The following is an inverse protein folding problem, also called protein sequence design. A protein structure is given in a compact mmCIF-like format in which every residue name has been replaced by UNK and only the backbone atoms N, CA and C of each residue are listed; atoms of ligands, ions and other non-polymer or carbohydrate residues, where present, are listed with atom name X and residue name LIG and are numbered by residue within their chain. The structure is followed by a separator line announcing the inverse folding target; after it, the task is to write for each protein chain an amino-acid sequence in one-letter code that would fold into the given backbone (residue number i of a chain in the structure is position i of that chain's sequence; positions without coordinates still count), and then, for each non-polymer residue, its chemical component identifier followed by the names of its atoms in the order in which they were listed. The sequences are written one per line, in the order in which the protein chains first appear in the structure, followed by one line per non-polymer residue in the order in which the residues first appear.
data_IF_958597904741
#
_entry.id   IF_958597904741
#
_cell.length_a   1.000
_cell.length_b   1.000
_cell.length_c   1.000
_cell.angle_alpha   90.00
_cell.angle_beta   90.00
_cell.angle_gamma   90.00
#
_symmetry.space_group_name_H-M   'P 1'
#
loop_
_entity.id
_entity.type
_entity.pdbx_description
1 polymer ?
#
# COMPACT_ATOMS: atom_id res chain seq x y z
N UNK A 1 -51.23 -14.29 -23.35
CA UNK A 1 -50.50 -14.82 -22.18
C UNK A 1 -48.90 -14.71 -22.96
N UNK A 2 -48.56 -13.87 -23.81
CA UNK A 2 -46.96 -13.24 -23.83
C UNK A 2 -46.59 -12.00 -23.69
N UNK A 3 -47.72 -11.04 -23.14
CA UNK A 3 -46.97 -9.68 -22.48
C UNK A 3 -46.46 -9.75 -21.19
N UNK A 4 -46.36 -10.79 -20.00
CA UNK A 4 -46.00 -10.76 -19.39
C UNK A 4 -44.44 -11.29 -19.48
N UNK A 5 -44.02 -12.53 -20.22
CA UNK A 5 -42.58 -12.53 -20.04
C UNK A 5 -41.84 -11.13 -20.91
N UNK A 6 -42.45 -10.62 -21.48
CA UNK A 6 -41.61 -9.15 -22.04
C UNK A 6 -41.41 -8.11 -20.74
N UNK A 7 -42.38 -7.84 -19.56
CA UNK A 7 -41.95 -7.20 -18.86
C UNK A 7 -41.31 -7.37 -17.72
N UNK A 8 -40.90 -9.21 -17.79
CA UNK A 8 -39.80 -9.97 -16.62
C UNK A 8 -38.58 -9.83 -16.93
N UNK A 9 -38.07 -9.68 -18.49
CA UNK A 9 -36.99 -9.66 -18.93
C UNK A 9 -36.54 -8.15 -18.71
N UNK A 10 -37.62 -7.47 -19.17
CA UNK A 10 -36.53 -5.91 -19.32
C UNK A 10 -36.80 -5.62 -17.57
N UNK A 11 -37.32 -6.52 -16.01
CA UNK A 11 -36.76 -5.75 -15.24
C UNK A 11 -35.49 -6.23 -14.83
N UNK A 12 -35.36 -7.74 -15.29
CA UNK A 12 -34.01 -8.47 -14.92
C UNK A 12 -32.95 -7.22 -15.43
N UNK A 13 -33.38 -6.68 -16.48
CA UNK A 13 -31.73 -6.01 -17.22
C UNK A 13 -31.24 -4.69 -16.50
N UNK A 14 -32.80 -3.88 -16.07
CA UNK A 14 -32.71 -2.63 -15.23
C UNK A 14 -32.32 -3.21 -13.73
N UNK A 15 -32.50 -4.62 -13.07
CA UNK A 15 -31.81 -4.85 -12.14
C UNK A 15 -30.54 -4.94 -12.05
N UNK A 16 -29.47 -5.81 -13.30
CA UNK A 16 -28.71 -6.08 -13.37
C UNK A 16 -27.36 -4.61 -13.43
N UNK A 17 -28.18 -3.53 -13.81
CA UNK A 17 -28.03 -2.46 -14.35
C UNK A 17 -27.31 -1.60 -12.64
N UNK A 18 -28.19 -1.64 -12.09
CA UNK A 18 -28.38 -0.92 -10.53
C UNK A 18 -27.21 -1.48 -9.34
N UNK A 19 -26.70 -2.56 -9.21
CA UNK A 19 -25.52 -3.35 -9.16
C UNK A 19 -24.58 -2.77 -9.83
N UNK A 20 -24.01 -2.69 -10.81
CA UNK A 20 -22.88 -1.77 -11.65
C UNK A 20 -22.79 -0.32 -10.93
N UNK A 21 -23.51 -0.10 -10.35
CA UNK A 21 -23.45 1.30 -10.09
C UNK A 21 -21.84 0.88 -9.63
N UNK A 22 -20.91 1.57 -10.58
CA UNK A 22 -19.30 2.24 -9.81
C UNK A 22 -19.37 2.96 -8.62
N UNK A 23 -18.83 2.25 -7.42
CA UNK A 23 -18.85 2.56 -6.28
C UNK A 23 -17.34 2.96 -6.44
N UNK A 24 -16.83 4.44 -7.43
CA UNK A 24 -15.73 5.26 -7.03
C UNK A 24 -15.59 5.46 -5.87
N UNK A 25 -14.52 4.37 -5.39
CA UNK A 25 -14.49 4.82 -3.67
C UNK A 25 -13.71 5.85 -3.56
N UNK A 26 -14.30 6.87 -2.76
CA UNK A 26 -13.63 8.12 -1.83
C UNK A 26 -12.22 7.75 -1.67
N UNK A 27 -11.34 8.52 -2.39
CA UNK A 27 -9.78 9.14 -2.07
C UNK A 27 -9.82 8.83 -0.26
N UNK A 28 -8.92 8.19 0.55
CA UNK A 28 -8.57 7.66 1.43
C UNK A 28 -8.78 8.57 2.05
N UNK A 29 -8.15 9.91 1.85
CA UNK A 29 -7.31 11.20 2.44
C UNK A 29 -8.85 11.65 2.45
N UNK A 30 -10.21 11.64 2.06
CA UNK A 30 -10.94 12.44 1.86
C UNK A 30 -12.34 11.84 3.36
N UNK A 31 -11.84 10.74 3.73
CA UNK A 31 -12.81 9.74 3.90
C UNK A 31 -12.78 10.41 6.30
N UNK A 32 -13.67 10.56 6.23
CA UNK A 32 -13.74 10.94 7.81
C UNK A 32 -14.13 9.84 8.95
N UNK A 33 -14.33 8.80 8.71
CA UNK A 33 -14.55 7.71 9.61
C UNK A 33 -12.82 7.33 10.02
N UNK A 34 -12.58 6.84 10.61
CA UNK A 34 -11.14 6.20 11.15
C UNK A 34 -10.93 4.93 10.66
N UNK A 35 -11.80 4.17 10.01
CA UNK A 35 -11.81 3.29 9.64
C UNK A 35 -12.01 3.26 7.78
N UNK A 36 -11.94 2.00 7.02
CA UNK A 36 -12.15 2.02 5.81
C UNK A 36 -12.23 0.33 5.20
N UNK A 37 -13.03 0.31 4.67
CA UNK A 37 -12.94 -1.17 4.32
C UNK A 37 -12.65 -1.49 2.66
N UNK A 38 -11.49 -2.23 2.56
CA UNK A 38 -11.66 -2.40 0.79
C UNK A 38 -12.07 -3.93 0.49
N UNK A 39 -11.82 -4.76 -0.70
CA UNK A 39 -12.23 -5.51 -1.11
C UNK A 39 -11.56 -6.77 0.03
N UNK A 40 -10.85 -6.66 0.36
CA UNK A 40 -9.93 -7.98 1.47
C UNK A 40 -9.66 -7.76 3.02
N UNK A 41 -9.76 -6.24 2.87
CA UNK A 41 -9.20 -5.83 4.29
C UNK A 41 -9.54 -4.02 5.05
N UNK A 42 -9.61 -4.90 5.91
CA UNK A 42 -10.55 -3.36 6.74
C UNK A 42 -8.62 -2.42 7.49
N UNK A 43 -8.94 -1.16 6.90
CA UNK A 43 -8.00 -0.74 7.74
C UNK A 43 -8.22 0.39 8.65
N UNK A 44 -7.33 0.39 9.61
CA UNK A 44 -7.86 1.87 10.20
C UNK A 44 -6.93 3.24 9.86
N UNK A 45 -7.44 3.86 9.47
CA UNK A 45 -7.01 5.69 9.13
C UNK A 45 -6.90 6.61 10.09
N UNK A 46 -5.41 6.97 10.59
CA UNK A 46 -4.93 7.74 11.14
C UNK A 46 -4.33 9.02 10.34
N UNK A 47 -4.56 10.39 11.33
CA UNK A 47 -4.42 11.61 10.42
C UNK A 47 -3.49 12.20 11.41
N UNK A 48 -1.68 11.62 11.21
CA UNK A 48 -0.45 12.38 12.25
C UNK A 48 -0.47 13.71 12.21
N UNK A 49 -1.04 14.39 11.15
CA UNK A 49 -0.89 15.87 11.01
C UNK A 49 -1.91 16.13 10.14
N UNK A 50 -2.27 17.70 9.74
CA UNK A 50 -2.82 18.23 8.62
C UNK A 50 -2.77 18.13 7.29
N UNK A 51 -1.44 17.51 7.02
CA UNK A 51 -1.12 17.55 6.04
C UNK A 51 -0.70 15.76 5.68
N UNK A 52 -0.55 14.74 6.22
CA UNK A 52 -0.88 13.68 6.48
C UNK A 52 -1.79 12.27 6.83
N UNK A 53 -2.30 11.24 5.66
CA UNK A 53 -2.70 10.24 6.69
C UNK A 53 -2.41 8.97 6.62
N UNK A 54 -2.36 8.33 7.84
CA UNK A 54 -1.65 7.03 8.11
C UNK A 54 -2.98 5.87 7.85
N UNK A 55 -2.18 5.03 6.58
CA UNK A 55 -3.13 3.85 6.74
C UNK A 55 -2.60 2.47 7.20
N UNK A 56 -3.23 1.72 8.29
CA UNK A 56 -2.92 0.57 8.84
C UNK A 56 -3.90 -0.23 8.60
N UNK A 57 -3.24 -1.37 7.84
CA UNK A 57 -4.45 -3.15 7.78
C UNK A 57 -4.38 -3.66 9.28
N UNK A 58 -5.74 -3.53 9.75
CA UNK A 58 -6.18 -4.03 10.94
C UNK A 58 -5.86 -5.40 11.64
N UNK A 59 -5.37 -6.09 10.29
CA UNK A 59 -4.39 -7.44 10.55
C UNK A 59 -3.00 -7.49 10.61
N UNK A 60 -2.44 -6.20 10.69
CA UNK A 60 -1.02 -6.11 11.18
C UNK A 60 -0.78 -6.54 12.81
N UNK A 61 -0.41 -7.23 13.19
CA UNK A 61 0.39 -8.14 14.38
C UNK A 61 1.76 -7.18 15.06
N UNK A 62 2.07 -6.82 13.99
CA UNK A 62 3.30 -6.21 14.61
C UNK A 62 3.31 -4.94 14.45
N UNK A 63 2.43 -4.21 14.08
CA UNK A 63 2.36 -2.54 14.21
C UNK A 63 2.59 -1.80 15.41
N UNK A 64 2.05 -2.73 16.93
CA UNK A 64 2.30 -2.78 18.80
C UNK A 64 4.20 -3.88 19.11
N UNK A 65 4.37 -4.19 18.55
CA UNK A 65 5.53 -5.03 18.41
C UNK A 65 6.75 -4.10 18.62
N UNK A 66 7.91 -4.48 19.36
CA UNK A 66 9.33 -4.10 19.56
C UNK A 66 10.01 -4.39 18.48
N UNK A 67 10.92 -4.21 18.02
CA UNK A 67 11.88 -4.80 17.13
C UNK A 67 13.07 -5.27 17.75
N UNK A 68 12.98 -6.95 17.48
CA UNK A 68 13.91 -7.77 17.96
C UNK A 68 15.14 -8.01 17.40
N UNK A 69 16.14 -7.66 17.57
CA UNK A 69 17.48 -8.19 17.10
C UNK A 69 18.35 -8.90 17.90
N UNK A 70 18.66 -9.50 19.07
CA UNK A 70 19.47 -9.71 20.22
C UNK A 70 20.70 -10.48 19.75
N UNK A 71 21.20 -10.46 18.38
CA UNK A 71 22.87 -10.96 18.46
C UNK A 71 23.12 -9.91 17.56
N UNK A 72 22.35 -8.77 17.04
CA UNK A 72 23.20 -7.58 16.43
C UNK A 72 23.76 -6.82 17.27
N UNK A 73 25.48 -6.72 16.83
CA UNK A 73 26.29 -5.85 17.77
C UNK A 73 25.33 -4.06 17.90
N UNK A 74 26.42 -4.05 19.13
CA UNK A 74 25.78 -2.55 19.08
C UNK A 74 26.22 -1.48 18.60
N UNK A 75 25.43 -1.13 18.31
CA UNK A 75 26.06 0.40 17.44
C UNK A 75 25.61 0.21 15.97
N UNK A 76 25.31 -1.07 15.37
CA UNK A 76 24.63 -1.64 14.08
C UNK A 76 23.84 -1.06 13.85
N UNK A 77 23.17 -0.40 13.23
CA UNK A 77 22.00 0.18 12.20
C UNK A 77 21.67 -0.36 11.14
N UNK A 78 20.67 -1.73 11.23
CA UNK A 78 20.00 -2.38 10.04
C UNK A 78 20.08 -1.73 8.69
N UNK A 79 19.06 -0.66 8.58
CA UNK A 79 18.91 0.24 7.64
C UNK A 79 19.69 0.43 6.87
N UNK A 80 21.10 0.72 7.36
CA UNK A 80 22.67 0.77 6.91
C UNK A 80 22.67 -0.62 6.01
N UNK A 81 22.47 -1.55 6.08
CA UNK A 81 22.53 -3.03 5.76
C UNK A 81 21.46 -3.39 4.77
N UNK A 82 20.31 -2.68 4.63
CA UNK A 82 19.45 -3.12 3.80
C UNK A 82 19.65 -2.54 2.31
N UNK A 83 19.65 -3.18 1.71
CA UNK A 83 19.40 -2.97 -0.51
C UNK A 83 17.30 -3.09 -0.60
N UNK A 84 17.04 -1.70 -0.88
CA UNK A 84 15.80 -1.62 -1.55
C UNK A 84 15.94 -1.65 -2.70
N UNK A 85 15.15 -2.51 -3.58
CA UNK A 85 14.85 -1.94 -5.19
C UNK A 85 13.83 -1.13 -5.23
N UNK A 86 14.15 0.58 -5.41
CA UNK A 86 13.02 1.23 -5.45
C UNK A 86 12.52 1.36 -6.93
N UNK A 87 12.93 1.00 -7.85
CA UNK A 87 12.40 1.09 -9.50
C UNK A 87 11.34 -0.17 -8.79
N UNK A 88 11.55 -1.35 -8.86
CA UNK A 88 10.38 -2.28 -8.28
C UNK A 88 9.35 -1.72 -7.51
N UNK A 89 9.89 -1.08 -6.24
CA UNK A 89 8.34 -0.62 -5.56
C UNK A 89 7.82 0.35 -6.90
N UNK A 90 8.79 1.40 -7.36
CA UNK A 90 7.58 2.17 -7.97
C UNK A 90 6.89 1.77 -9.02
N UNK A 91 7.50 0.53 -9.96
CA UNK A 91 6.76 -0.25 -10.54
C UNK A 91 5.22 -0.84 -10.28
N UNK A 92 5.78 -1.54 -8.87
CA UNK A 92 4.36 -2.17 -8.35
C UNK A 92 2.99 -1.03 -7.95
N UNK A 93 3.77 0.09 -7.47
CA UNK A 93 2.80 1.08 -7.26
C UNK A 93 2.29 2.17 -8.70
N UNK A 94 3.01 1.89 -9.70
CA UNK A 94 2.19 2.26 -10.65
C UNK A 94 1.75 1.31 -11.43
N UNK A 95 1.72 0.09 -11.50
CA UNK A 95 0.72 -0.71 -11.93
C UNK A 95 -0.72 -0.77 -11.26
N UNK A 96 -0.37 -0.71 -10.05
CA UNK A 96 -1.69 -0.91 -9.17
C UNK A 96 -2.59 0.61 -8.82
N UNK A 97 -2.41 1.80 -9.31
CA UNK A 97 -2.67 2.89 -9.73
C UNK A 97 -3.32 3.07 -10.91
N UNK A 98 -4.72 3.66 -11.06
CA UNK A 98 -5.03 4.24 -12.27
C UNK A 98 -4.44 5.41 -12.76
N UNK A 99 -4.42 5.23 -14.45
CA UNK A 99 -3.72 6.65 -15.03
C UNK A 99 -4.01 8.19 -14.13
N UNK A 100 -5.33 7.84 -14.04
CA UNK A 100 -6.42 8.98 -13.58
C UNK A 100 -5.83 9.54 -11.78
N UNK A 101 -5.61 8.54 -11.59
CA UNK A 101 -5.22 8.70 -9.78
C UNK A 101 -3.46 9.56 -10.09
N UNK A 102 -2.76 8.53 -10.95
CA UNK A 102 -0.89 9.14 -10.98
C UNK A 102 -1.00 10.19 -11.81
N UNK A 103 -2.19 10.96 -12.43
CA UNK A 103 -1.79 12.32 -13.45
C UNK A 103 -2.42 13.07 -12.67
N UNK A 104 -3.09 12.70 -11.67
CA UNK A 104 -3.78 13.83 -10.25
C UNK A 104 -3.00 13.94 -8.94
N UNK A 105 -1.82 12.83 -8.88
CA UNK A 105 -1.05 13.20 -7.66
C UNK A 105 -0.07 14.21 -7.90
N UNK A 106 0.03 14.98 -6.94
CA UNK A 106 1.42 16.36 -6.93
C UNK A 106 2.78 15.65 -7.32
N UNK A 107 3.35 16.54 -7.60
CA UNK A 107 4.76 16.25 -8.29
C UNK A 107 6.13 16.96 -8.02
N UNK A 108 5.66 17.38 -6.83
CA UNK A 108 6.85 18.35 -6.17
C UNK A 108 7.87 17.52 -5.44
N UNK A 109 9.05 17.94 -5.31
CA UNK A 109 9.82 17.30 -4.83
C UNK A 109 10.26 16.25 -3.46
N UNK A 110 9.11 16.78 -2.59
CA UNK A 110 8.61 15.85 -1.43
C UNK A 110 7.22 15.32 -1.31
N UNK A 111 7.01 15.27 -2.52
CA UNK A 111 5.64 14.21 -3.19
C UNK A 111 5.96 12.90 -3.24
N UNK A 112 5.61 11.91 -2.47
CA UNK A 112 5.62 10.54 -2.23
C UNK A 112 4.81 9.85 -1.44
N UNK A 113 4.47 8.37 -1.99
CA UNK A 113 3.92 7.53 -1.19
C UNK A 113 4.78 6.77 0.10
N UNK A 114 4.99 7.28 1.22
CA UNK A 114 5.91 6.60 2.10
C UNK A 114 5.25 5.30 2.77
N UNK A 115 5.69 4.46 2.96
CA UNK A 115 5.74 2.90 2.82
C UNK A 115 6.77 2.18 4.30
N UNK A 116 6.20 2.10 5.07
CA UNK A 116 7.09 1.60 6.50
C UNK A 116 7.04 -0.06 6.27
N UNK A 117 7.44 -0.56 6.02
CA UNK A 117 7.44 -2.16 5.57
C UNK A 117 8.72 -2.96 6.71
N UNK A 118 7.54 -4.15 7.61
CA UNK A 118 8.36 -4.73 8.18
C UNK A 118 8.76 -6.11 7.57
N UNK A 119 9.88 -6.26 7.62
CA UNK A 119 10.11 -7.86 6.91
C UNK A 119 10.54 -8.77 7.58
N UNK A 120 10.66 -9.98 7.49
CA UNK A 120 11.36 -11.17 8.28
C UNK A 120 13.19 -10.88 7.73
N UNK A 121 13.63 -12.19 8.19
CA UNK A 121 15.24 -12.40 7.93
C UNK A 121 15.47 -12.92 6.77
N UNK A 122 14.82 -12.93 6.29
CA UNK A 122 15.01 -13.45 4.64
C UNK A 122 14.74 -12.30 3.72
N UNK A 123 14.38 -11.24 4.18
CA UNK A 123 14.18 -9.86 3.36
C UNK A 123 12.48 -9.84 2.71
N UNK A 124 11.60 -10.68 3.19
CA UNK A 124 10.25 -10.92 2.96
C UNK A 124 9.27 -9.97 3.78
N UNK A 125 8.91 -8.92 2.89
CA UNK A 125 7.56 -8.08 3.70
C UNK A 125 6.45 -8.92 4.28
N UNK A 126 6.23 -8.99 5.78
CA UNK A 126 5.26 -9.34 6.77
C UNK A 126 3.99 -8.42 6.52
N UNK A 127 4.56 -7.12 6.86
CA UNK A 127 3.56 -6.25 7.45
C UNK A 127 4.02 -4.99 6.76
N UNK A 128 3.25 -3.53 6.18
CA UNK A 128 2.93 -2.45 6.20
C UNK A 128 2.07 -1.64 6.67
N UNK A 129 2.53 -0.53 6.54
CA UNK A 129 1.80 0.86 6.81
C UNK A 129 1.97 1.58 5.92
N UNK A 130 1.00 2.37 5.14
CA UNK A 130 1.15 3.49 4.33
C UNK A 130 1.15 5.07 4.98
N UNK A 131 1.62 6.15 4.55
CA UNK A 131 1.50 7.34 4.79
C UNK A 131 1.42 8.10 3.49
N UNK A 132 -0.03 8.69 3.22
CA UNK A 132 -0.37 9.32 2.33
C UNK A 132 -0.41 10.94 2.30
N UNK A 133 -0.12 11.72 1.54
CA UNK A 133 -0.65 13.13 1.68
C UNK A 133 -1.88 13.44 1.09
N UNK A 134 -2.17 14.58 2.30
CA UNK A 134 -3.94 14.27 2.07
C UNK A 134 -4.78 14.96 1.40
N UNK A 135 -3.99 15.33 0.14
CA UNK A 135 -4.49 15.66 -1.28
C UNK A 135 -4.14 14.47 -2.19
N UNK A 136 -3.68 13.26 -1.65
CA UNK A 136 -3.68 12.22 -2.76
C UNK A 136 -4.86 11.83 -2.97
N UNK A 137 -5.38 11.18 -4.11
CA UNK A 137 -6.52 10.31 -4.85
C UNK A 137 -6.70 9.11 -4.70
N UNK A 138 -5.17 8.75 -4.27
CA UNK A 138 -5.39 7.18 -3.99
C UNK A 138 -6.48 6.78 -3.12
N UNK A 139 -6.91 5.29 -3.26
CA UNK A 139 -8.61 4.50 -3.20
C UNK A 139 -7.76 3.87 -2.38
N UNK A 140 -8.76 3.45 -1.30
CA UNK A 140 -8.42 2.32 -0.20
C UNK A 140 -7.90 0.78 -0.84
N UNK A 141 -8.75 0.72 -2.32
CA UNK A 141 -8.71 -0.30 -2.77
C UNK A 141 -7.20 -0.45 -3.19
N UNK A 142 -6.64 0.60 -4.29
CA UNK A 142 -5.62 1.02 -4.74
C UNK A 142 -4.43 0.90 -3.81
N UNK A 143 -4.39 1.37 -2.56
CA UNK A 143 -3.85 0.81 -1.07
C UNK A 143 -3.67 -0.49 -1.20
N UNK A 144 -4.87 -1.47 -0.83
CA UNK A 144 -4.69 -2.90 -0.69
C UNK A 144 -3.95 -3.59 -1.82
N UNK A 145 -3.91 -3.59 -3.26
CA UNK A 145 -3.91 -4.24 -4.24
C UNK A 145 -2.09 -3.67 -4.18
N UNK A 146 -1.87 -2.53 -3.59
CA UNK A 146 0.02 -2.08 -3.41
C UNK A 146 0.21 -3.20 -2.41
N UNK A 147 -0.65 -3.37 -1.08
CA UNK A 147 0.33 -4.54 0.26
C UNK A 147 0.32 -5.66 -0.70
N UNK A 148 -0.74 -6.53 -1.57
CA UNK A 148 -0.89 -7.46 -1.78
C UNK A 148 0.44 -8.02 -2.78
N UNK A 149 0.78 -7.16 -3.79
CA UNK A 149 1.58 -6.37 -4.49
C UNK A 149 2.77 -6.81 -4.04
N UNK A 150 3.46 -5.91 -3.35
CA UNK A 150 4.65 -5.64 -2.24
C UNK A 150 4.67 -6.95 -1.48
N UNK A 151 3.90 -7.89 -1.36
CA UNK A 151 3.73 -9.03 -0.24
C UNK A 151 4.32 -10.04 -1.65
N UNK A 152 3.83 -10.22 -2.68
CA UNK A 152 3.76 -11.22 -3.52
C UNK A 152 5.35 -11.02 -4.26
N UNK A 153 5.36 -9.64 -4.53
CA UNK A 153 6.87 -9.63 -5.28
C UNK A 153 7.97 -8.90 -5.13
N UNK A 154 8.09 -8.16 -3.57
CA UNK A 154 9.18 -7.48 -3.24
C UNK A 154 9.46 -8.14 -2.27
N UNK A 155 11.31 -8.47 -2.16
CA UNK A 155 11.83 -8.78 -1.24
C UNK A 155 13.22 -7.68 -1.25
N UNK A 156 13.61 -7.17 -0.29
CA UNK A 156 14.89 -6.63 0.08
C UNK A 156 16.34 -7.82 -0.17
N UNK A 157 17.18 -7.26 -0.47
CA UNK A 157 18.53 -7.44 -0.14
C UNK A 157 19.53 -7.20 1.02
N UNK A 158 20.27 -7.82 1.74
CA UNK A 158 20.95 -7.34 2.89
C UNK A 158 22.28 -7.40 2.30
N UNK A 159 23.31 -6.68 3.17
CA UNK A 159 24.74 -6.26 2.47
C UNK A 159 25.52 -6.63 3.47
N UNK A 160 27.19 -6.99 3.39
CA UNK A 160 28.12 -7.19 3.97
C UNK A 160 27.76 -8.43 5.14
N UNK A 161 27.33 -9.75 4.74
CA UNK A 161 27.16 -11.01 5.94
C UNK A 161 26.40 -10.55 6.94
N UNK A 162 25.27 -9.33 7.14
CA UNK A 162 24.97 -8.94 8.47
C UNK A 162 24.04 -10.08 8.73
N UNK A 163 23.42 -11.03 8.35
CA UNK A 163 22.38 -12.17 8.00
C UNK A 163 22.71 -12.99 9.58
N UNK A 164 24.07 -13.57 9.13
CA UNK A 164 24.75 -13.82 10.38
C UNK A 164 24.08 -13.27 11.79
N UNK A 165 24.04 -12.31 12.05
CA UNK A 165 23.60 -11.76 13.33
C UNK A 165 22.12 -11.57 13.67
N UNK A 166 21.02 -12.09 12.81
CA UNK A 166 19.43 -12.24 12.41
C UNK A 166 19.20 -13.22 13.39
N UNK A 167 19.78 -13.96 14.08
CA UNK A 167 19.32 -15.49 14.66
C UNK A 167 18.34 -14.50 15.52
N UNK A 168 17.40 -15.56 16.00
CA UNK A 168 16.53 -14.61 17.24
C UNK A 168 15.55 -13.11 16.83
N UNK A 169 15.63 -12.83 15.99
CA UNK A 169 15.13 -11.29 15.18
C UNK A 169 13.90 -11.73 15.06
N UNK A 170 12.99 -11.04 15.26
CA UNK A 170 11.75 -10.81 14.78
C UNK A 170 10.78 -10.22 13.49
N UNK A 171 11.69 -9.29 13.70
CA UNK A 171 11.20 -8.24 11.78
C UNK A 171 12.90 -7.60 11.79
N UNK A 172 12.66 -7.05 10.87
CA UNK A 172 13.35 -5.45 10.56
C UNK A 172 12.34 -4.39 9.85
N UNK A 173 12.49 -2.93 10.01
CA UNK A 173 11.82 -2.05 9.57
C UNK A 173 12.97 -1.65 8.74
N UNK A 174 11.83 -1.34 7.23
CA UNK A 174 12.25 -0.76 5.90
C UNK A 174 11.32 0.23 5.72
N UNK A 175 12.15 1.51 5.48
CA UNK A 175 11.35 3.01 5.45
C UNK A 175 11.95 3.10 3.89
N UNK A 176 10.90 3.05 3.00
CA UNK A 176 10.63 3.20 1.35
C UNK A 176 9.44 4.94 1.15
N UNK A 177 10.24 5.18 0.24
CA UNK A 177 9.52 6.50 -0.16
C UNK A 177 9.73 6.06 -1.83
N UNK A 178 8.11 6.20 -2.34
CA UNK A 178 8.32 6.15 -3.60
C UNK A 178 7.73 7.21 -4.26
N UNK A 179 8.33 8.22 -5.13
CA UNK A 179 7.89 9.30 -5.65
C UNK A 179 6.88 9.44 -6.54
N UNK A 180 5.80 10.29 -5.97
CA UNK A 180 4.71 10.35 -7.31
C UNK A 180 5.41 10.19 -8.92
N UNK A 181 6.25 11.01 -8.84
CA UNK A 181 6.60 11.48 -10.27
C UNK A 181 7.87 10.10 -10.69
N UNK A 182 7.69 9.41 -9.98
CA UNK A 182 8.76 8.04 -11.03
C UNK A 182 7.71 7.25 -11.11
N UNK A 183 6.79 6.79 -10.11
CA UNK A 183 5.73 6.03 -10.78
C UNK A 183 5.20 6.40 -12.09
N UNK A 184 4.75 7.99 -12.51
CA UNK A 184 4.35 8.34 -13.46
C UNK A 184 4.85 7.96 -14.78
N UNK A 185 6.15 8.29 -14.63
CA UNK A 185 7.29 7.66 -15.57
C UNK A 185 6.84 6.45 -15.86
N UNK A 186 6.98 5.31 -14.75
CA UNK A 186 7.14 3.89 -15.31
C UNK A 186 5.61 3.56 -16.14
N UNK A 187 4.34 4.43 -15.81
CA UNK A 187 3.26 4.49 -16.70
C UNK A 187 3.80 4.19 -17.54
N UNK A 188 4.43 5.89 -18.01
CA UNK A 188 4.40 6.36 -19.28
C UNK A 188 5.40 5.55 -19.80
N UNK A 189 6.05 4.55 -19.56
CA UNK A 189 7.19 3.67 -19.90
C UNK A 189 8.82 4.71 -19.98
N UNK A 190 9.01 5.61 -19.17
CA UNK A 190 10.08 6.30 -19.48
C UNK A 190 10.99 5.82 -18.09
#
# INVERSE_FOLDING_TARGET
MHENLRMKGLMLLIISFYITACRAQKPITKIIANQVKSSEATCRLEKPDVNATKVINLNNKLTSVKQMAPKLPPGVLIPGYINVDEKLLAKICSRNLSDNTLRNLPQGYGDFLSIDIKINTMGIPLEMVFVLKNTSPITPEEIKQIEVDIKKSFKVTFKYGIEKYFDGANYFNVYAYVRYSDMLKVKEGN
#
